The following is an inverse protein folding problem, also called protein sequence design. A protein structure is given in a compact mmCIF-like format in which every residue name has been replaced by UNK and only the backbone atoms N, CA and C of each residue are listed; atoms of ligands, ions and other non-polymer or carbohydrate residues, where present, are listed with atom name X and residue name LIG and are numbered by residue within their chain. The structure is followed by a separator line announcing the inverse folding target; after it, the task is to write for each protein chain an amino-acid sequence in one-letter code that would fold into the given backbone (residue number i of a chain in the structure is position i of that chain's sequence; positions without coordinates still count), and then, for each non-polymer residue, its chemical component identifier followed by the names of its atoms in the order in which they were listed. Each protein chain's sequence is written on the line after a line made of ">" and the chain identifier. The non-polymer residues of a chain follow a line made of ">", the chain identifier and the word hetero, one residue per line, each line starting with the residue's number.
data_IF_881178788570
#
_entry.id   IF_881178788570
#
_cell.length_a   1.000
_cell.length_b   1.000
_cell.length_c   1.000
_cell.angle_alpha   90.00
_cell.angle_beta   90.00
_cell.angle_gamma   90.00
#
_symmetry.space_group_name_H-M   'P 1'
#
loop_
_entity.id
_entity.type
_entity.pdbx_description
1 polymer ?
#
# COMPACT_ATOMS: atom_id res chain seq x y z
N UNK A 1 2.20 11.08 -25.58
CA UNK A 1 2.37 9.53 -24.38
C UNK A 1 1.15 9.81 -24.21
N UNK A 2 0.40 8.09 -24.21
CA UNK A 2 -0.99 8.12 -23.35
C UNK A 2 -0.36 7.37 -22.15
N UNK A 3 -0.67 7.90 -21.15
CA UNK A 3 -0.49 7.60 -20.24
C UNK A 3 -1.69 6.82 -18.53
N UNK A 4 -2.82 6.18 -19.48
CA UNK A 4 -3.97 5.89 -18.93
C UNK A 4 -3.44 4.20 -17.47
N UNK A 5 -3.57 4.39 -16.85
CA UNK A 5 -3.50 3.31 -16.03
C UNK A 5 -4.35 2.26 -16.05
N UNK A 6 -3.63 0.82 -16.17
CA UNK A 6 -4.28 0.07 -16.60
C UNK A 6 -5.63 -0.69 -15.58
N UNK A 7 -6.29 -1.61 -15.81
CA UNK A 7 -7.99 -1.48 -14.93
C UNK A 7 -6.82 -2.44 -13.57
N UNK A 8 -5.94 -3.29 -13.48
CA UNK A 8 -4.87 -3.70 -12.86
C UNK A 8 -4.54 -2.14 -11.80
N UNK A 9 -3.80 -1.33 -12.23
CA UNK A 9 -2.95 -0.17 -11.87
C UNK A 9 -4.25 0.63 -11.14
N UNK A 10 -5.45 0.64 -11.55
CA UNK A 10 -6.75 1.18 -10.85
C UNK A 10 -7.13 0.27 -9.77
N UNK A 11 -7.39 -0.94 -9.74
CA UNK A 11 -7.77 -1.56 -8.57
C UNK A 11 -6.56 -1.26 -7.49
N UNK A 12 -5.25 -1.38 -7.46
CA UNK A 12 -4.00 -1.22 -6.61
C UNK A 12 -4.33 0.26 -6.13
N UNK A 13 -4.60 1.21 -6.80
CA UNK A 13 -4.98 2.52 -6.34
C UNK A 13 -5.40 2.90 -5.42
N UNK A 14 -6.93 1.94 -5.67
CA UNK A 14 -8.29 2.55 -4.96
C UNK A 14 -7.90 0.86 -3.38
N UNK A 15 -7.34 0.09 -3.37
CA UNK A 15 -6.61 -1.34 -2.58
C UNK A 15 -6.52 -0.12 -1.86
N UNK A 16 -5.24 0.64 -2.26
CA UNK A 16 -4.21 1.66 -1.63
C UNK A 16 -4.75 2.96 -0.38
N UNK A 17 -5.90 3.62 -1.32
CA UNK A 17 -6.68 4.30 -1.00
C UNK A 17 -7.41 4.36 0.03
N UNK A 18 -8.45 2.99 -0.38
CA UNK A 18 -9.51 2.45 0.69
C UNK A 18 -9.14 2.03 2.43
N UNK A 19 -7.01 1.70 2.23
CA UNK A 19 -6.41 1.32 3.62
C UNK A 19 -6.17 2.33 4.32
N UNK A 20 -5.39 3.95 2.98
CA UNK A 20 -5.15 4.96 3.99
C UNK A 20 -6.12 5.74 4.37
N UNK A 21 -7.20 5.62 4.24
CA UNK A 21 -8.58 6.17 4.85
C UNK A 21 -8.82 5.84 5.83
N UNK A 22 -9.03 4.44 5.93
CA UNK A 22 -10.21 3.42 7.10
C UNK A 22 -8.92 3.38 8.04
N UNK A 23 -7.40 3.15 7.83
CA UNK A 23 -6.51 2.22 8.79
C UNK A 23 -5.51 3.27 9.11
N UNK A 24 -4.89 3.87 8.29
CA UNK A 24 -3.26 4.78 8.25
C UNK A 24 -3.64 6.10 9.10
N UNK A 25 -5.51 6.50 8.75
CA UNK A 25 -6.02 7.61 9.00
C UNK A 25 -6.23 7.26 10.33
N UNK A 26 -6.97 7.03 10.92
CA UNK A 26 -7.87 7.21 12.18
C UNK A 26 -6.42 6.88 13.18
N UNK A 27 -6.49 8.06 14.43
CA UNK A 27 -5.72 7.84 14.85
C UNK A 27 -4.05 8.38 15.17
N UNK A 28 -3.92 8.78 13.62
CA UNK A 28 -2.52 9.25 13.21
C UNK A 28 -2.08 10.71 13.95
N UNK A 29 -2.48 11.49 15.03
CA UNK A 29 -2.34 12.46 15.44
C UNK A 29 -1.91 11.69 16.68
N UNK A 30 -2.47 11.21 17.37
CA UNK A 30 -2.55 10.26 18.68
C UNK A 30 -0.20 9.78 18.05
N UNK A 31 -0.51 9.01 17.56
CA UNK A 31 0.87 8.37 16.83
C UNK A 31 1.85 8.88 17.05
N UNK A 32 1.62 10.00 15.96
CA UNK A 32 2.69 11.14 15.93
C UNK A 32 3.05 11.74 17.38
N UNK A 33 2.23 12.25 17.68
CA UNK A 33 2.62 13.27 19.11
C UNK A 33 3.07 11.80 20.30
N UNK A 34 2.62 10.62 19.83
CA UNK A 34 3.35 9.76 21.20
C UNK A 34 4.49 8.98 20.62
N UNK A 35 5.13 9.51 19.20
CA UNK A 35 6.58 8.25 18.45
C UNK A 35 5.98 7.26 18.44
N UNK A 36 4.42 6.95 18.29
CA UNK A 36 4.74 5.10 18.51
C UNK A 36 4.41 4.71 17.10
N UNK A 37 5.52 3.66 16.68
CA UNK A 37 5.73 2.90 15.23
C UNK A 37 4.33 1.88 15.27
N UNK A 38 3.43 2.01 14.26
CA UNK A 38 1.90 1.69 13.65
C UNK A 38 2.50 0.53 13.44
N UNK A 39 2.73 -0.38 14.17
CA UNK A 39 2.97 -2.04 14.14
C UNK A 39 1.99 -2.90 13.59
N UNK A 40 0.41 -2.30 13.66
CA UNK A 40 -0.88 -3.01 13.63
C UNK A 40 -1.03 -2.27 11.77
N UNK A 41 -1.20 -1.77 11.69
CA UNK A 41 -0.62 -0.79 10.08
C UNK A 41 0.10 -1.87 9.29
N UNK A 42 1.19 -1.95 9.72
CA UNK A 42 2.36 -2.56 8.64
C UNK A 42 1.94 -4.14 8.63
N UNK A 43 1.60 -5.08 9.70
CA UNK A 43 1.24 -6.14 9.55
C UNK A 43 -0.05 -6.11 8.68
N UNK A 44 -0.78 -5.24 8.93
CA UNK A 44 -2.22 -5.04 8.02
C UNK A 44 -2.00 -4.99 6.20
N UNK A 45 -1.00 -4.44 6.56
CA UNK A 45 -0.17 -4.09 4.72
C UNK A 45 0.45 -5.05 4.22
N UNK A 46 1.60 -5.77 5.04
CA UNK A 46 2.01 -7.32 4.68
C UNK A 46 0.82 -8.26 4.40
N UNK A 47 -0.17 -8.27 5.07
CA UNK A 47 -1.38 -9.15 4.62
C UNK A 47 -2.28 -8.72 3.33
N UNK A 48 -1.97 -7.65 3.07
CA UNK A 48 -2.51 -7.53 1.66
C UNK A 48 -1.40 -7.34 0.32
N UNK A 49 -0.77 -7.99 0.71
CA UNK A 49 0.65 -7.87 -0.10
C UNK A 49 1.58 -6.71 -0.39
N UNK A 50 1.47 -5.07 -0.05
CA UNK A 50 2.03 -3.90 -0.18
C UNK A 50 3.11 -4.16 0.24
N UNK A 51 3.86 -4.95 1.13
CA UNK A 51 5.14 -4.71 1.41
C UNK A 51 5.81 -6.05 0.52
N UNK A 52 5.52 -6.56 -0.24
CA UNK A 52 6.03 -7.33 -1.31
C UNK A 52 5.89 -7.28 -2.61
N UNK A 53 5.25 -6.03 -2.86
CA UNK A 53 4.76 -5.62 -4.37
C UNK A 53 5.93 -6.16 -5.49
N UNK A 54 6.95 -5.56 -5.41
CA UNK A 54 8.08 -5.78 -6.72
C UNK A 54 8.64 -7.16 -6.50
N UNK A 55 8.64 -7.67 -5.58
CA UNK A 55 9.32 -9.19 -5.04
C UNK A 55 8.67 -10.35 -5.93
N UNK A 56 9.73 -11.38 -6.24
CA UNK A 56 9.34 -12.26 -6.74
C UNK A 56 8.51 -13.37 -6.19
N UNK A 57 7.18 -13.93 -6.70
CA UNK A 57 5.87 -14.64 -6.05
C UNK A 57 6.80 -16.09 -5.11
N UNK A 58 7.89 -16.36 -5.95
CA UNK A 58 8.75 -17.79 -5.40
C UNK A 58 9.30 -17.28 -3.86
N UNK A 59 9.27 -15.63 -3.49
CA UNK A 59 9.75 -15.60 -2.46
C UNK A 59 8.72 -14.95 -1.53
N UNK A 60 7.44 -15.05 -2.06
CA UNK A 60 6.10 -14.60 -1.18
C UNK A 60 5.97 -12.95 -1.56
N UNK A 61 6.08 -12.72 -2.75
CA UNK A 61 5.87 -11.29 -3.55
C UNK A 61 4.56 -11.35 -4.10
N UNK A 62 4.81 -10.23 -4.62
CA UNK A 62 3.14 -9.91 -5.46
C UNK A 62 3.84 -9.96 -7.13
N UNK A 63 5.14 -9.86 -7.12
CA UNK A 63 5.45 -9.40 -8.30
C UNK A 63 4.82 -8.62 -9.97
N UNK A 64 4.68 -7.88 -8.82
CA UNK A 64 3.88 -6.23 -9.46
C UNK A 64 5.12 -6.00 -9.87
N UNK A 65 4.83 -4.33 -11.35
CA UNK A 65 5.23 -3.23 -11.47
C UNK A 65 5.39 -2.38 -11.18
N UNK A 66 6.30 -1.68 -11.58
CA UNK A 66 6.93 -0.56 -10.44
C UNK A 66 5.39 1.01 -10.35
N UNK A 67 4.73 1.13 -11.47
CA UNK A 67 3.60 1.81 -11.72
C UNK A 67 2.61 1.36 -10.54
N UNK A 68 2.00 0.03 -9.88
CA UNK A 68 1.51 -1.01 -9.11
C UNK A 68 2.11 -0.04 -7.73
N UNK A 69 3.76 -0.25 -7.98
CA UNK A 69 4.16 0.28 -6.14
C UNK A 69 4.48 1.95 -6.10
N UNK A 70 4.56 2.55 -7.16
CA UNK A 70 4.17 3.84 -6.86
C UNK A 70 2.45 4.38 -6.71
N UNK A 71 1.73 3.99 -7.11
CA UNK A 71 0.24 4.42 -7.15
C UNK A 71 0.28 3.63 -5.43
N UNK A 72 1.02 2.35 -5.13
CA UNK A 72 0.44 2.19 -3.56
C UNK A 72 1.15 2.89 -2.90
N UNK A 73 2.31 3.45 -3.23
CA UNK A 73 3.24 4.54 -2.32
C UNK A 73 2.42 5.68 -2.05
N UNK A 74 1.73 6.37 -3.34
CA UNK A 74 1.16 7.54 -3.53
C UNK A 74 -0.26 7.83 -2.20
N UNK A 75 -0.94 7.03 -2.20
CA UNK A 75 -1.97 6.94 -1.49
C UNK A 75 -1.86 7.13 -0.13
#
# INVERSE_FOLDING_TARGET
>A
MHFELTEEHLMIQKAARDFAQNQCKPGVIERDELQKFPKEQVMQLADLGFMGMMTNPDYGGSGMDTISYVLAMEE
#
